data_IF_570677067797
#
_entry.id   IF_570677067797
#
_cell.length_a   1.000
_cell.length_b   1.000
_cell.length_c   1.000
_cell.angle_alpha   90.00
_cell.angle_beta   90.00
_cell.angle_gamma   90.00
#
_symmetry.space_group_name_H-M   'P 1'
#
loop_
_entity.id
_entity.type
_entity.pdbx_description
1 polymer ?
#
# COMPACT_ATOMS: atom_id res chain seq x y z
N UNK A 1 31.44 -6.44 22.45
CA UNK A 1 31.55 -5.77 21.40
C UNK A 1 29.92 -5.54 20.75
N UNK A 2 30.11 -4.30 20.81
CA UNK A 2 28.70 -3.37 20.17
C UNK A 2 27.87 -4.14 18.89
N UNK A 3 26.84 -4.69 19.15
CA UNK A 3 25.80 -5.25 18.19
C UNK A 3 24.37 -4.76 18.61
N UNK A 4 25.01 -3.79 16.84
CA UNK A 4 23.16 -2.97 16.70
C UNK A 4 22.02 -4.02 16.31
N UNK A 5 21.47 -4.08 17.57
CA UNK A 5 19.71 -4.45 16.99
C UNK A 5 18.50 -3.59 17.14
N UNK A 6 18.24 -3.64 15.10
CA UNK A 6 17.11 -3.35 15.05
C UNK A 6 16.15 -4.22 15.27
N UNK A 7 15.17 -3.22 15.77
CA UNK A 7 13.45 -4.03 16.09
C UNK A 7 12.40 -3.59 14.85
N UNK A 8 12.13 -4.40 13.87
CA UNK A 8 11.08 -4.16 13.36
C UNK A 8 9.62 -4.70 13.79
N UNK A 9 8.38 -4.24 13.50
CA UNK A 9 7.64 -4.21 13.80
C UNK A 9 6.32 -4.71 12.65
N UNK A 10 5.69 -5.99 12.52
CA UNK A 10 4.70 -6.26 11.15
C UNK A 10 4.68 -7.20 10.29
N UNK A 11 4.08 -8.41 9.67
CA UNK A 11 3.93 -9.65 9.33
C UNK A 11 3.89 -9.07 7.85
N UNK A 12 4.40 -8.27 6.96
CA UNK A 12 4.09 -7.73 5.65
C UNK A 12 4.78 -8.09 4.19
N UNK A 13 4.23 -7.73 3.30
CA UNK A 13 4.35 -8.02 1.87
C UNK A 13 5.29 -8.12 1.06
N UNK A 14 6.28 -7.02 1.48
CA UNK A 14 7.53 -6.41 1.24
C UNK A 14 8.20 -8.10 0.81
N UNK A 15 8.17 -9.56 2.22
CA UNK A 15 9.29 -10.14 2.09
C UNK A 15 9.05 -10.82 1.15
N UNK A 16 7.93 -11.04 0.42
CA UNK A 16 7.85 -11.93 -0.81
C UNK A 16 7.89 -11.70 -2.16
N UNK A 17 8.37 -10.52 -2.72
CA UNK A 17 8.30 -9.34 -3.51
C UNK A 17 9.55 -9.68 -4.13
N UNK A 18 10.60 -9.95 -3.63
CA UNK A 18 12.18 -10.56 -3.71
C UNK A 18 12.41 -11.39 -4.52
N UNK A 19 11.25 -12.49 -4.96
CA UNK A 19 11.67 -13.16 -5.97
C UNK A 19 11.45 -13.26 -7.22
N UNK A 20 10.12 -12.31 -7.65
CA UNK A 20 10.34 -12.31 -9.22
C UNK A 20 10.79 -11.48 -9.66
N UNK A 21 11.87 -10.23 -9.66
CA UNK A 21 12.39 -9.56 -10.45
C UNK A 21 13.01 -9.60 -11.85
N UNK A 22 12.83 -11.07 -11.76
CA UNK A 22 13.60 -11.98 -13.09
C UNK A 22 13.26 -11.66 -14.73
N UNK A 23 11.90 -10.74 -15.25
CA UNK A 23 11.94 -10.82 -16.20
C UNK A 23 11.40 -9.93 -16.79
N UNK A 24 11.56 -9.03 -17.81
CA UNK A 24 12.03 -8.87 -18.85
C UNK A 24 11.35 -7.72 -19.86
N UNK A 25 12.33 -6.67 -20.59
CA UNK A 25 12.41 -5.30 -21.19
C UNK A 25 11.25 -5.14 -22.05
N UNK A 26 10.62 -4.44 -22.90
CA UNK A 26 10.78 -3.79 -24.47
C UNK A 26 9.40 -2.76 -25.08
N UNK A 27 9.75 -1.20 -24.70
CA UNK A 27 9.62 -0.38 -25.83
C UNK A 27 8.08 -0.41 -26.80
N UNK A 28 7.51 1.23 -26.52
CA UNK A 28 6.71 1.93 -27.36
C UNK A 28 5.89 1.93 -28.30
N UNK A 29 4.44 2.86 -28.82
CA UNK A 29 3.86 3.83 -28.37
C UNK A 29 3.01 4.75 -29.73
N UNK A 30 2.01 4.66 -29.09
CA UNK A 30 1.11 4.95 -30.18
C UNK A 30 0.07 6.25 -29.31
N UNK A 31 -0.78 7.13 -30.61
CA UNK A 31 -1.66 8.12 -30.51
C UNK A 31 -3.24 7.56 -30.43
N UNK A 32 -3.63 8.60 -28.73
CA UNK A 32 -4.70 7.65 -27.64
C UNK A 32 -5.50 8.45 -27.39
N UNK A 33 -7.17 8.34 -27.65
CA UNK A 33 -7.72 8.70 -27.25
C UNK A 33 -8.23 9.44 -25.67
N UNK A 34 -8.87 10.37 -25.55
CA UNK A 34 -9.30 10.41 -24.05
C UNK A 34 -9.34 9.33 -22.78
N UNK A 35 -10.18 8.38 -23.61
CA UNK A 35 -10.67 7.52 -22.54
C UNK A 35 -9.36 6.76 -22.16
N UNK A 36 -8.97 6.23 -23.38
CA UNK A 36 -7.21 5.75 -23.52
C UNK A 36 -5.85 6.20 -22.80
N UNK A 37 -6.17 7.61 -22.61
CA UNK A 37 -5.32 8.46 -22.08
C UNK A 37 -5.41 8.56 -20.45
N UNK A 38 -6.93 8.67 -19.92
CA UNK A 38 -7.45 7.78 -18.73
C UNK A 38 -7.48 6.30 -18.00
N UNK A 39 -7.86 5.44 -18.82
CA UNK A 39 -7.27 4.34 -18.62
C UNK A 39 -5.81 4.06 -18.56
N UNK A 40 -4.99 4.54 -19.74
CA UNK A 40 -3.50 4.26 -19.39
C UNK A 40 -2.64 5.64 -18.34
N UNK A 41 -2.87 6.23 -17.64
CA UNK A 41 -2.72 6.78 -16.81
C UNK A 41 -2.82 6.15 -15.65
N UNK A 42 -4.42 5.62 -15.22
CA UNK A 42 -5.30 5.57 -13.82
C UNK A 42 -5.24 4.38 -13.94
N UNK A 43 -5.25 2.74 -14.64
CA UNK A 43 -5.21 1.66 -14.83
C UNK A 43 -4.04 0.89 -14.94
N UNK A 44 -2.91 1.55 -15.65
CA UNK A 44 -2.14 0.98 -15.90
C UNK A 44 -0.82 1.60 -15.50
N UNK A 45 -0.71 3.12 -15.10
CA UNK A 45 0.65 4.02 -14.39
C UNK A 45 0.09 4.02 -13.14
N UNK A 46 -1.18 3.74 -12.38
CA UNK A 46 -1.35 4.14 -11.23
C UNK A 46 -1.58 5.59 -10.95
N UNK A 47 -1.18 6.62 -11.58
CA UNK A 47 -1.63 7.69 -11.38
C UNK A 47 -3.29 7.83 -10.40
N UNK A 48 -3.16 9.17 -9.07
CA UNK A 48 -4.62 9.26 -8.94
C UNK A 48 -5.03 11.01 -9.86
N UNK A 49 -4.15 11.58 -10.57
CA UNK A 49 -4.31 12.64 -11.14
C UNK A 49 -3.92 12.63 -12.50
N UNK A 50 -4.89 13.63 -13.02
CA UNK A 50 -3.99 13.71 -15.00
C UNK A 50 -2.33 14.65 -14.99
N UNK A 51 -1.97 15.03 -13.73
CA UNK A 51 -0.84 15.77 -13.67
C UNK A 51 0.20 14.80 -14.41
N UNK A 52 0.05 13.73 -14.96
CA UNK A 52 1.60 12.92 -15.45
C UNK A 52 1.01 13.65 -16.90
N UNK A 53 0.16 14.49 -17.57
CA UNK A 53 0.00 14.76 -18.87
C UNK A 53 1.01 15.86 -19.28
N UNK A 54 1.28 17.10 -18.17
CA UNK A 54 1.73 17.71 -18.45
C UNK A 54 3.52 17.57 -17.73
N UNK A 55 4.28 15.99 -17.53
CA UNK A 55 5.26 16.04 -17.07
C UNK A 55 6.03 15.34 -18.17
N UNK A 56 7.39 15.06 -18.09
CA UNK A 56 8.18 13.82 -19.23
C UNK A 56 7.78 12.56 -18.58
N UNK A 57 7.53 12.09 -20.25
CA UNK A 57 6.66 10.64 -19.73
C UNK A 57 7.33 9.60 -19.27
N UNK A 58 9.19 9.97 -18.99
CA UNK A 58 9.77 8.62 -18.96
C UNK A 58 9.48 8.05 -17.56
N UNK A 59 9.00 8.39 -16.44
CA UNK A 59 7.95 8.06 -14.96
C UNK A 59 6.84 7.13 -15.55
N UNK A 60 5.93 8.13 -16.42
CA UNK A 60 4.58 7.44 -17.00
C UNK A 60 5.17 6.04 -17.89
N UNK A 61 5.90 5.90 -18.61
CA UNK A 61 6.79 4.63 -19.09
C UNK A 61 6.97 3.46 -18.09
N UNK A 62 7.89 4.01 -17.29
CA UNK A 62 8.70 3.11 -16.38
C UNK A 62 7.18 2.29 -15.94
N UNK A 63 5.99 3.27 -15.23
CA UNK A 63 5.12 2.75 -13.98
C UNK A 63 4.48 1.92 -15.39
N UNK A 64 4.05 1.94 -16.43
CA UNK A 64 3.00 0.99 -17.35
C UNK A 64 4.09 0.01 -18.01
N UNK A 65 5.45 0.01 -17.94
CA UNK A 65 6.46 -1.15 -17.96
C UNK A 65 6.20 -1.63 -16.16
N UNK A 66 6.13 -1.33 -15.56
CA UNK A 66 6.02 -2.04 -14.17
C UNK A 66 4.41 -2.97 -13.78
N UNK A 67 3.46 -2.64 -14.56
CA UNK A 67 2.68 -3.06 -14.75
C UNK A 67 2.28 -4.34 -15.52
N UNK A 68 2.70 -4.09 -16.78
CA UNK A 68 2.29 -5.15 -17.64
C UNK A 68 3.53 -6.32 -17.26
N UNK A 69 4.95 -5.92 -17.07
CA UNK A 69 5.63 -6.79 -16.42
C UNK A 69 5.23 -7.95 -15.02
N UNK A 70 4.74 -6.78 -14.35
CA UNK A 70 3.76 -7.35 -12.91
C UNK A 70 2.77 -8.36 -13.35
N UNK A 71 2.39 -8.22 -14.38
CA UNK A 71 0.89 -9.33 -15.25
C UNK A 71 1.66 -9.90 -15.86
N UNK A 72 2.28 -10.07 -16.95
CA UNK A 72 3.56 -10.94 -17.34
C UNK A 72 3.39 -12.32 -16.74
N UNK A 73 3.95 -11.94 -15.36
CA UNK A 73 4.61 -12.44 -14.16
C UNK A 73 3.49 -13.92 -13.69
N UNK A 74 2.32 -13.19 -13.74
CA UNK A 74 1.27 -13.89 -13.08
C UNK A 74 -0.19 -14.29 -13.89
N UNK A 75 0.01 -14.44 -14.83
CA UNK A 75 -0.96 -14.74 -16.20
C UNK A 75 -2.55 -14.23 -15.79
N UNK A 76 -2.58 -13.46 -15.08
CA UNK A 76 -4.43 -13.16 -14.37
C UNK A 76 -4.01 -11.55 -13.90
N UNK A 77 -3.39 -11.33 -12.95
CA UNK A 77 -3.02 -9.70 -12.42
C UNK A 77 -1.71 -9.56 -11.89
N UNK A 78 -1.24 -8.50 -12.12
CA UNK A 78 -0.14 -7.88 -11.23
C UNK A 78 0.10 -7.81 -9.97
N UNK A 79 -0.99 -8.30 -8.86
CA UNK A 79 -0.93 -7.84 -7.64
C UNK A 79 -0.92 -9.78 -7.06
N UNK A 80 0.33 -9.29 -5.47
CA UNK A 80 0.75 -10.34 -5.04
C UNK A 80 -0.09 -10.47 -3.49
N UNK A 81 0.27 -11.69 -2.57
CA UNK A 81 -0.16 -11.37 -1.38
C UNK A 81 0.68 -12.22 -0.45
N UNK A 82 1.32 -12.10 0.91
CA UNK A 82 2.80 -13.41 1.29
C UNK A 82 1.99 -13.82 2.73
N UNK A 83 3.79 -14.25 2.72
CA UNK A 83 3.80 -15.27 4.42
C UNK A 83 5.06 -15.01 4.99
N UNK A 84 4.85 -14.71 6.32
CA UNK A 84 5.79 -14.83 8.05
C UNK A 84 6.87 -14.01 7.78
N UNK A 85 7.47 -13.83 8.48
CA UNK A 85 8.77 -13.62 9.56
C UNK A 85 8.58 -13.28 10.95
N UNK A 86 9.59 -13.29 11.66
CA UNK A 86 9.50 -13.50 13.46
C UNK A 86 9.10 -12.18 14.41
N UNK A 87 7.90 -12.08 14.57
CA UNK A 87 7.22 -10.86 14.98
C UNK A 87 6.67 -11.24 16.63
N UNK A 88 7.39 -10.39 17.44
CA UNK A 88 6.46 -9.94 19.11
C UNK A 88 5.36 -9.44 18.89
N UNK A 89 4.31 -10.23 19.20
CA UNK A 89 2.65 -9.87 19.44
C UNK A 89 2.46 -9.58 20.61
N UNK A 90 1.28 -8.99 21.22
CA UNK A 90 0.21 -8.73 22.09
C UNK A 90 1.08 -8.19 23.09
N UNK A 91 2.27 -7.60 22.95
CA UNK A 91 3.19 -6.75 23.85
C UNK A 91 3.01 -4.90 23.76
N UNK A 92 2.20 -4.44 24.56
CA UNK A 92 1.86 -3.08 24.81
C UNK A 92 2.92 -1.89 25.08
N UNK A 93 3.61 -1.35 24.41
CA UNK A 93 3.88 -0.28 24.34
C UNK A 93 3.59 1.00 25.34
N UNK A 94 4.41 0.78 26.65
CA UNK A 94 4.25 1.81 27.35
C UNK A 94 4.83 3.41 27.05
N UNK A 95 6.15 3.14 26.80
CA UNK A 95 6.89 4.68 26.86
C UNK A 95 7.85 4.74 25.34
N UNK A 96 7.96 5.59 24.75
CA UNK A 96 9.42 5.51 23.60
C UNK A 96 10.40 6.72 24.34
N UNK A 97 11.58 5.76 24.91
CA UNK A 97 12.43 7.00 25.65
C UNK A 97 12.90 8.19 24.69
N UNK A 98 13.05 9.14 24.62
CA UNK A 98 13.77 9.82 24.24
C UNK A 98 15.22 10.35 25.73
N UNK A 99 16.29 10.69 25.01
CA UNK A 99 17.64 11.54 25.47
C UNK A 99 17.76 12.29 24.63
N UNK A 100 18.21 13.68 25.06
CA UNK A 100 18.61 14.99 24.39
C UNK A 100 17.93 15.10 22.75
N UNK A 101 16.90 14.68 22.87
CA UNK A 101 15.64 15.25 21.64
C UNK A 101 15.67 13.85 20.31
N UNK A 102 16.55 12.55 21.00
CA UNK A 102 16.36 11.24 19.94
C UNK A 102 16.08 9.77 20.90
N UNK A 103 15.57 9.18 20.17
CA UNK A 103 15.09 8.09 20.47
C UNK A 103 16.45 7.11 21.29
N UNK A 104 15.66 6.41 21.88
CA UNK A 104 16.94 5.71 23.04
C UNK A 104 16.47 4.11 22.95
N UNK A 105 14.99 4.19 23.03
CA UNK A 105 14.54 3.05 23.77
C UNK A 105 13.25 2.68 23.64
N UNK A 106 12.21 2.05 23.61
CA UNK A 106 10.86 1.56 23.85
C UNK A 106 10.75 0.98 25.01
N UNK A 107 9.59 1.34 26.32
CA UNK A 107 9.36 0.06 27.61
C UNK A 107 8.08 -0.41 27.01
N UNK A 108 7.82 -1.56 27.44
CA UNK A 108 6.80 -2.54 27.83
C UNK A 108 7.14 -3.36 28.46
N UNK A 109 5.78 -3.60 29.61
CA UNK A 109 5.94 -4.15 30.57
C UNK A 109 6.67 -4.24 31.43
N UNK A 110 7.38 -3.28 31.81
CA UNK A 110 8.56 -2.99 32.57
C UNK A 110 9.96 -3.19 31.72
N UNK A 111 9.86 -3.79 31.28
CA UNK A 111 11.04 -3.78 29.96
C UNK A 111 11.38 -2.71 29.16
N UNK A 112 13.31 -3.19 29.57
CA UNK A 112 13.51 -1.72 28.35
C UNK A 112 14.23 -2.17 27.22
N UNK A 113 13.73 -2.51 25.70
CA UNK A 113 14.55 -2.38 24.79
C UNK A 113 15.13 -0.98 24.23
N UNK A 114 16.65 -1.37 23.86
CA UNK A 114 17.43 -0.29 23.54
C UNK A 114 17.45 0.14 22.06
N UNK A 115 17.32 1.17 21.55
CA UNK A 115 17.34 0.98 19.76
C UNK A 115 17.89 2.33 19.64
N UNK A 116 19.07 2.52 18.62
CA UNK A 116 19.54 3.47 17.97
C UNK A 116 18.20 4.97 17.22
N UNK A 117 17.61 3.46 16.30
CA UNK A 117 16.34 4.02 15.54
C UNK A 117 15.08 3.47 15.59
N UNK A 118 13.94 4.01 15.46
CA UNK A 118 12.59 3.35 15.58
C UNK A 118 11.38 4.12 14.71
N UNK A 119 11.02 2.84 13.87
CA UNK A 119 10.11 2.95 12.80
C UNK A 119 8.78 2.39 13.64
N UNK A 120 7.83 3.15 13.29
CA UNK A 120 6.55 2.91 13.54
C UNK A 120 5.40 3.29 12.88
N UNK A 121 3.98 3.11 12.97
CA UNK A 121 2.23 3.45 12.69
C UNK A 121 2.33 4.86 13.38
N UNK A 122 1.68 5.33 12.83
CA UNK A 122 0.94 6.67 13.35
C UNK A 122 0.08 6.81 14.45
N UNK A 123 -0.58 4.82 14.64
CA UNK A 123 -1.39 4.76 15.69
C UNK A 123 -0.17 4.48 17.40
N UNK A 124 1.18 4.49 17.10
CA UNK A 124 1.72 4.51 17.97
C UNK A 124 2.17 6.00 18.22
N UNK A 125 2.05 6.83 17.62
CA UNK A 125 2.64 8.23 17.67
C UNK A 125 1.55 9.01 18.54
N UNK A 126 0.22 8.32 19.00
CA UNK A 126 -0.45 8.94 20.53
C UNK A 126 0.17 9.04 21.57
N UNK A 127 1.22 8.43 21.98
CA UNK A 127 2.67 8.55 22.81
C UNK A 127 3.66 9.50 22.62
N UNK A 128 3.28 10.23 21.38
CA UNK A 128 3.89 11.53 21.47
C UNK A 128 4.30 12.85 20.56
N UNK A 129 2.32 12.78 20.28
CA UNK A 129 1.67 13.71 19.32
C UNK A 129 3.04 14.16 17.90
N UNK A 130 3.52 13.79 17.28
CA UNK A 130 4.67 13.62 16.19
C UNK A 130 3.11 13.14 14.94
N UNK A 131 2.08 13.43 14.73
CA UNK A 131 1.47 13.00 13.20
C UNK A 131 0.47 14.11 13.73
N UNK A 132 -0.33 14.11 12.26
CA UNK A 132 -1.16 15.44 11.77
C UNK A 132 -2.90 14.64 10.90
N UNK A 133 -3.49 14.44 11.09
CA UNK A 133 -4.57 14.13 10.04
C UNK A 133 -4.55 15.01 8.82
N UNK A 134 -4.77 14.35 7.22
CA UNK A 134 -4.68 15.15 6.66
C UNK A 134 -6.15 14.93 5.29
N UNK A 135 -6.93 13.57 6.35
CA UNK A 135 -8.51 13.17 5.58
C UNK A 135 -8.92 12.26 5.99
N UNK A 136 -9.94 11.76 5.44
CA UNK A 136 -10.47 10.50 5.80
C UNK A 136 -10.56 9.22 4.78
N UNK A 137 -10.61 8.33 4.82
CA UNK A 137 -10.38 7.18 4.09
C UNK A 137 -11.55 6.42 4.45
N UNK A 138 -12.78 6.37 3.46
CA UNK A 138 -14.00 5.42 3.52
C UNK A 138 -13.48 4.21 2.89
N UNK A 139 -13.61 2.69 3.75
CA UNK A 139 -13.79 1.49 3.10
C UNK A 139 -14.87 0.90 3.52
N UNK A 140 -15.50 0.26 2.09
CA UNK A 140 -16.75 -0.86 2.48
C UNK A 140 -16.41 -1.82 1.67
N UNK A 141 -16.85 -2.97 2.41
CA UNK A 141 -16.57 -4.69 2.43
C UNK A 141 -18.25 -5.03 1.92
N UNK A 142 -18.35 -5.95 0.91
CA UNK A 142 -19.28 -6.33 0.82
C UNK A 142 -18.90 -7.75 0.32
N UNK A 143 -19.81 -8.86 0.59
CA UNK A 143 -20.07 -10.37 0.43
C UNK A 143 -20.64 -10.28 -0.70
N UNK A 144 -20.64 -11.08 -1.21
CA UNK A 144 -21.56 -11.28 -2.77
C UNK A 144 -21.18 -12.81 -2.93
N UNK A 145 -22.71 -12.91 -3.62
CA UNK A 145 -23.03 -14.93 -4.04
C UNK A 145 -22.68 -15.15 -5.67
N UNK A 146 -22.16 -13.94 -6.53
CA UNK A 146 -21.60 -13.46 -7.50
C UNK A 146 -20.80 -12.74 -8.06
N UNK A 147 -20.35 -12.77 -9.11
CA UNK A 147 -19.16 -12.25 -10.15
C UNK A 147 -19.91 -10.78 -9.98
N UNK A 148 -18.84 -9.76 -9.83
CA UNK A 148 -19.12 -8.63 -10.56
C UNK A 148 -19.69 -8.56 -12.15
N UNK A 149 -20.69 -7.63 -12.27
CA UNK A 149 -21.59 -7.79 -13.42
C UNK A 149 -19.93 -7.08 -14.85
N UNK A 150 -20.41 -7.48 -15.92
CA UNK A 150 -19.78 -7.07 -16.97
C UNK A 150 -17.83 -7.26 -16.90
N UNK A 151 -17.55 -7.98 -15.64
CA UNK A 151 -16.15 -8.64 -15.40
C UNK A 151 -15.96 -9.81 -16.33
N UNK A 152 -16.69 -10.47 -16.85
CA UNK A 152 -16.66 -11.73 -17.55
C UNK A 152 -16.27 -12.94 -16.62
N UNK A 153 -17.24 -12.81 -15.13
CA UNK A 153 -16.86 -13.65 -14.42
C UNK A 153 -15.48 -13.62 -13.68
N UNK A 154 -15.08 -12.84 -13.70
CA UNK A 154 -13.71 -12.64 -13.09
C UNK A 154 -13.73 -13.33 -11.55
N UNK A 155 -12.45 -14.40 -11.08
CA UNK A 155 -12.41 -14.53 -10.12
C UNK A 155 -12.05 -13.66 -9.12
N UNK A 156 -11.02 -12.65 -9.95
CA UNK A 156 -10.87 -11.32 -9.09
C UNK A 156 -10.38 -10.48 -10.02
N UNK A 157 -10.82 -8.95 -9.38
CA UNK A 157 -10.08 -7.60 -10.62
C UNK A 157 -10.64 -7.02 -9.83
N UNK A 158 -9.86 -5.57 -10.58
CA UNK A 158 -9.72 -4.10 -10.02
C UNK A 158 -10.63 -3.41 -10.73
N UNK A 159 -11.27 -2.46 -10.16
CA UNK A 159 -11.99 -1.04 -11.14
C UNK A 159 -11.51 0.11 -10.56
N UNK A 160 -11.60 0.73 -11.26
CA UNK A 160 -11.24 2.21 -10.98
C UNK A 160 -12.50 2.66 -11.54
N UNK A 161 -13.26 3.57 -10.94
CA UNK A 161 -14.14 4.77 -11.47
C UNK A 161 -13.12 6.24 -11.24
N UNK A 162 -13.31 6.44 -12.27
CA UNK A 162 -12.37 7.85 -12.13
C UNK A 162 -13.23 9.05 -11.61
N UNK A 163 -12.46 10.22 -11.02
CA UNK A 163 -12.81 10.94 -10.36
C UNK A 163 -13.81 12.20 -11.14
N UNK A 164 -14.01 12.01 -12.28
CA UNK A 164 -14.41 12.94 -13.30
C UNK A 164 -15.72 12.21 -13.51
N UNK A 165 -15.78 10.76 -13.67
CA UNK A 165 -17.37 10.09 -14.38
C UNK A 165 -18.51 10.19 -13.11
N UNK A 166 -17.72 10.25 -11.60
CA UNK A 166 -18.59 10.63 -10.32
C UNK A 166 -18.43 12.12 -9.90
N UNK A 167 -18.25 12.92 -10.50
CA UNK A 167 -18.54 14.08 -10.28
C UNK A 167 -17.42 14.37 -8.32
N UNK A 168 -16.70 13.71 -8.28
CA UNK A 168 -16.30 13.71 -7.34
C UNK A 168 -14.32 14.31 -7.27
N UNK A 169 -13.55 14.68 -6.43
CA UNK A 169 -12.29 14.89 -6.66
C UNK A 169 -11.01 13.74 -6.46
N UNK A 170 -11.67 12.25 -6.23
CA UNK A 170 -11.01 11.73 -5.44
C UNK A 170 -11.53 10.50 -6.37
N UNK A 171 -10.68 9.13 -6.87
CA UNK A 171 -10.92 8.37 -7.47
C UNK A 171 -11.86 7.20 -6.59
N UNK A 172 -13.01 6.42 -7.11
CA UNK A 172 -13.42 4.98 -5.99
C UNK A 172 -12.73 4.09 -6.86
N UNK A 173 -11.88 3.26 -6.09
CA UNK A 173 -11.12 1.75 -6.46
C UNK A 173 -12.34 0.59 -5.86
N UNK A 174 -12.26 -0.40 -6.32
CA UNK A 174 -13.00 -1.87 -6.44
C UNK A 174 -12.34 -2.67 -6.21
N UNK A 175 -11.40 -3.37 -5.30
CA UNK A 175 -11.12 -4.76 -5.62
C UNK A 175 -12.53 -6.20 -5.25
N UNK A 176 -12.21 -6.88 -5.91
CA UNK A 176 -13.02 -7.96 -5.93
C UNK A 176 -11.95 -9.19 -5.59
N UNK A 177 -12.66 -9.76 -5.14
CA UNK A 177 -11.65 -11.43 -4.65
C UNK A 177 -12.43 -12.46 -4.25
N UNK A 178 -12.67 -13.49 -4.85
CA UNK A 178 -13.05 -14.68 -4.93
C UNK A 178 -12.76 -15.69 -3.95
N UNK A 179 -13.09 -17.17 -3.57
CA UNK A 179 -12.56 -18.18 -2.98
C UNK A 179 -11.94 -19.14 -3.57
N UNK A 180 -11.22 -18.63 -4.31
CA UNK A 180 -9.86 -19.29 -5.35
C UNK A 180 -8.94 -18.62 -4.42
N UNK A 181 -8.80 -17.67 -3.68
CA UNK A 181 -7.43 -16.83 -2.64
C UNK A 181 -7.89 -17.64 -1.80
N UNK A 182 -8.62 -18.66 -0.96
CA UNK A 182 -9.20 -18.95 -0.01
C UNK A 182 -9.65 -18.03 1.30
N UNK A 183 -9.55 -16.90 0.86
CA UNK A 183 -10.18 -15.58 1.61
C UNK A 183 -11.73 -15.69 2.32
N UNK A 184 -12.70 -16.53 0.88
CA UNK A 184 -13.80 -16.66 1.50
C UNK A 184 -14.79 -17.79 1.46
N UNK A 185 -15.76 -18.14 1.86
CA UNK A 185 -16.32 -19.78 1.19
C UNK A 185 -16.61 -19.92 -0.19
N UNK A 186 -16.86 -21.10 -0.27
CA UNK A 186 -17.02 -21.69 -1.74
C UNK A 186 -18.22 -20.67 -2.28
N UNK A 187 -18.29 -20.33 -3.37
CA UNK A 187 -19.42 -19.54 -3.89
C UNK A 187 -19.52 -18.08 -3.58
N UNK A 188 -18.74 -17.19 -2.68
CA UNK A 188 -18.81 -16.44 -2.53
C UNK A 188 -17.68 -15.39 -2.77
N UNK A 189 -17.61 -14.28 -2.84
CA UNK A 189 -16.97 -13.24 -3.12
C UNK A 189 -16.96 -12.20 -2.48
N UNK A 190 -15.50 -11.43 -1.95
CA UNK A 190 -15.16 -10.17 -1.24
C UNK A 190 -15.19 -9.12 -2.13
N UNK A 191 -15.81 -8.14 -1.83
CA UNK A 191 -15.90 -6.85 -3.17
C UNK A 191 -15.37 -5.74 -1.63
N UNK A 192 -14.06 -4.96 -1.87
CA UNK A 192 -14.11 -4.04 -0.96
C UNK A 192 -14.11 -2.89 -2.15
N UNK A 193 -15.07 -1.60 -1.44
CA UNK A 193 -14.74 -0.38 -2.39
C UNK A 193 -13.80 0.31 -1.15
N UNK A 194 -13.08 1.52 -1.52
CA UNK A 194 -12.70 2.87 -1.12
C UNK A 194 -12.48 4.17 -1.91
N UNK A 195 -12.74 4.84 -1.14
CA UNK A 195 -12.29 6.13 -1.68
C UNK A 195 -12.00 7.11 -0.14
N UNK A 196 -11.65 8.56 -0.73
CA UNK A 196 -11.34 9.76 0.23
C UNK A 196 -12.55 10.44 0.15
N UNK A 197 -12.48 10.46 1.67
CA UNK A 197 -14.08 11.28 1.72
C UNK A 197 -13.77 13.11 1.87
N UNK A 198 -14.77 13.19 1.06
CA UNK A 198 -14.74 14.53 1.08
C UNK A 198 -16.41 15.11 1.22
N UNK A 199 -17.36 14.42 1.53
CA UNK A 199 -18.58 15.25 2.04
C UNK A 199 -18.51 14.59 3.74
N UNK A 200 -20.25 15.10 4.39
CA UNK A 200 -20.50 14.80 5.63
C UNK A 200 -20.89 13.44 5.43
N UNK A 201 -21.75 12.86 4.29
CA UNK A 201 -22.00 11.41 3.83
C UNK A 201 -21.35 10.54 2.98
N UNK A 202 -20.49 9.88 3.89
CA UNK A 202 -19.49 9.38 2.97
C UNK A 202 -19.52 8.05 2.56
N UNK A 203 -21.04 7.46 2.87
CA UNK A 203 -21.32 5.87 2.12
C UNK A 203 -22.00 6.47 0.70
N UNK A 204 -22.43 7.88 0.62
CA UNK A 204 -23.47 7.98 -0.63
C UNK A 204 -22.28 8.48 -1.72
N UNK A 205 -20.50 8.96 -1.08
CA UNK A 205 -19.77 9.02 -1.95
C UNK A 205 -19.23 7.58 -2.66
N UNK A 206 -19.59 6.37 -2.02
CA UNK A 206 -19.30 5.04 -2.34
C UNK A 206 -20.48 4.23 -3.93
N UNK A 207 -21.60 5.13 -3.68
CA UNK A 207 -22.77 4.33 -4.12
C UNK A 207 -22.71 4.24 -5.87
N UNK A 208 -21.36 5.04 -6.54
CA UNK A 208 -21.33 3.94 -8.04
C UNK A 208 -20.88 3.04 -7.85
N UNK A 209 -19.76 2.55 -6.64
CA UNK A 209 -18.91 1.26 -6.58
C UNK A 209 -20.52 0.01 -6.18
N UNK A 210 -21.61 0.76 -5.01
CA UNK A 210 -22.25 -0.39 -4.97
C UNK A 210 -23.34 -0.81 -5.90
N UNK A 211 -23.63 0.07 -7.07
CA UNK A 211 -24.41 0.29 -8.32
C UNK A 211 -24.06 -1.08 -9.05
N UNK A 212 -22.58 -1.31 -9.09
CA UNK A 212 -21.51 -2.54 -9.61
C UNK A 212 -21.79 -3.55 -9.52
N UNK A 213 -22.01 -3.94 -7.81
CA UNK A 213 -21.88 -4.49 -7.02
C UNK A 213 -23.46 -5.30 -6.69
N UNK A 214 -24.37 -4.61 -6.70
CA UNK A 214 -25.64 -5.54 -6.17
C UNK A 214 -26.14 -6.53 -7.50
N UNK A 215 -26.83 -7.82 -6.32
CA UNK A 215 -27.15 -7.65 -5.21
C UNK A 215 -26.14 -7.78 -4.05
N UNK A 216 -25.66 -7.64 -2.90
CA UNK A 216 -25.23 -7.66 -2.08
C UNK A 216 -25.61 -8.30 -1.20
N UNK A 217 -25.15 -9.62 -0.33
CA UNK A 217 -25.32 -9.99 0.81
C UNK A 217 -25.52 -9.30 2.26
N UNK A 218 -24.14 -8.86 2.53
CA UNK A 218 -23.71 -7.94 3.62
C UNK A 218 -23.13 -6.91 3.42
N UNK A 219 -22.66 -5.70 4.65
CA UNK A 219 -22.15 -4.74 4.96
C UNK A 219 -21.15 -4.44 5.36
N UNK A 220 -20.26 -4.31 5.38
CA UNK A 220 -19.22 -3.36 6.71
C UNK A 220 -18.43 -1.79 6.32
N UNK A 221 -18.66 -1.04 6.90
CA UNK A 221 -18.70 0.13 6.65
C UNK A 221 -17.27 0.34 7.56
N UNK A 222 -16.26 1.22 7.17
CA UNK A 222 -15.59 1.54 8.04
C UNK A 222 -14.57 2.69 7.84
N UNK A 223 -14.60 3.50 8.48
CA UNK A 223 -14.25 5.22 8.06
C UNK A 223 -12.56 5.41 9.22
N UNK A 224 -11.16 5.42 8.25
CA UNK A 224 -9.96 5.62 8.84
C UNK A 224 -10.10 6.58 8.68
N UNK A 225 -9.42 8.06 9.68
CA UNK A 225 -8.26 8.62 9.70
C UNK A 225 -6.83 8.52 8.68
N UNK A 226 -6.70 9.23 7.54
CA UNK A 226 -5.62 9.47 6.74
C UNK A 226 -4.35 10.38 7.78
N UNK A 227 -3.53 9.78 8.32
CA UNK A 227 -2.73 10.42 9.18
C UNK A 227 -1.04 10.16 8.76
N UNK A 228 -0.50 11.74 8.63
CA UNK A 228 0.98 11.80 8.03
C UNK A 228 2.05 12.09 9.27
N UNK A 229 2.76 11.64 9.58
CA UNK A 229 4.39 12.31 10.06
C UNK A 229 4.32 14.06 9.79
N UNK A 230 4.56 14.83 11.40
CA UNK A 230 4.75 15.42 11.37
C UNK A 230 6.16 16.06 11.65
N UNK A 231 6.86 15.40 11.90
CA UNK A 231 8.38 15.05 12.17
C UNK A 231 9.01 13.59 11.05
N UNK A 232 9.96 14.10 10.13
CA UNK A 232 10.26 13.33 9.24
C UNK A 232 11.36 11.89 9.82
N UNK A 233 12.44 12.17 11.27
CA UNK A 233 12.73 11.56 12.09
C UNK A 233 14.39 12.11 12.03
N UNK A 234 14.81 12.19 11.00
CA UNK A 234 16.33 12.44 10.64
C UNK A 234 16.59 13.24 12.14
N UNK A 235 16.00 13.82 12.76
CA UNK A 235 16.47 14.41 14.43
C UNK A 235 16.42 13.75 15.72
N UNK A 236 15.20 13.39 15.65
CA UNK A 236 14.95 12.38 16.59
C UNK A 236 14.53 10.86 16.58
N UNK A 237 15.34 10.42 15.25
CA UNK A 237 15.61 8.86 15.12
C UNK A 237 14.32 8.03 15.04
N UNK A 238 12.78 8.68 15.16
CA UNK A 238 11.73 8.31 14.99
C UNK A 238 11.33 8.59 13.76
N UNK A 239 11.16 7.28 12.49
CA UNK A 239 10.79 7.26 11.17
C UNK A 239 9.09 6.83 11.29
N UNK A 240 8.16 7.46 11.03
CA UNK A 240 6.86 7.53 11.46
C UNK A 240 6.53 7.51 9.80
N UNK A 241 5.37 6.21 9.55
CA UNK A 241 4.86 5.87 8.06
C UNK A 241 3.61 6.82 7.77
N UNK A 242 2.81 6.50 6.68
CA UNK A 242 1.92 6.96 6.67
C UNK A 242 0.86 5.85 6.96
N UNK A 243 -0.46 6.24 7.46
CA UNK A 243 -1.35 4.78 7.09
C UNK A 243 -1.79 5.28 5.96
N UNK A 244 -2.62 3.89 5.40
CA UNK A 244 -3.10 3.46 4.01
C UNK A 244 -3.67 4.28 3.59
N UNK A 245 -3.79 4.88 2.17
CA UNK A 245 -4.73 5.41 1.28
C UNK A 245 -5.70 5.05 1.15
N UNK A 246 -6.60 5.72 -0.09
CA UNK A 246 -7.79 4.94 -0.61
C UNK A 246 -7.54 3.47 -1.97
N UNK A 247 -6.09 3.93 -2.23
CA UNK A 247 -5.28 2.99 -3.72
C UNK A 247 -5.88 1.46 -3.07
N UNK A 248 -6.35 0.74 -4.20
CA UNK A 248 -6.08 -0.52 -3.74
C UNK A 248 -4.58 -1.19 -4.40
N UNK A 249 -3.53 -0.61 -5.02
CA UNK A 249 -2.76 -1.27 -5.18
C UNK A 249 -1.84 -0.08 -3.86
N UNK A 250 -0.35 -0.47 -4.28
CA UNK A 250 0.64 -0.86 -3.32
C UNK A 250 1.73 0.51 -3.67
N UNK A 251 1.75 1.38 -4.78
CA UNK A 251 2.46 2.34 -5.59
C UNK A 251 2.57 3.55 -4.74
N UNK A 252 1.82 3.96 -3.82
CA UNK A 252 1.99 5.10 -2.56
C UNK A 252 2.60 4.45 -1.11
N UNK A 253 2.19 3.41 -1.20
CA UNK A 253 3.11 2.74 0.19
C UNK A 253 4.19 2.58 -0.18
N UNK A 254 4.92 2.15 -1.16
CA UNK A 254 6.21 1.77 -1.77
C UNK A 254 7.29 3.00 -1.71
N UNK A 255 6.67 4.43 -2.49
CA UNK A 255 6.75 5.74 -2.07
C UNK A 255 7.57 5.60 -0.80
N UNK A 256 6.73 5.58 0.37
CA UNK A 256 6.83 5.90 1.85
C UNK A 256 7.86 4.66 2.10
N UNK A 257 7.94 4.04 1.72
CA UNK A 257 9.07 2.80 2.15
C UNK A 257 10.08 3.67 2.10
N UNK A 258 10.67 3.53 0.42
CA UNK A 258 11.87 4.24 -0.12
C UNK A 258 12.14 5.81 0.74
N UNK A 259 11.00 6.52 0.90
CA UNK A 259 11.45 7.87 1.49
C UNK A 259 11.85 7.48 3.11
N UNK A 260 11.36 6.69 3.87
CA UNK A 260 11.71 6.20 5.09
C UNK A 260 13.26 5.84 5.01
N UNK A 261 13.28 4.96 4.14
CA UNK A 261 14.64 4.04 3.95
C UNK A 261 15.43 5.32 4.10
N UNK A 262 15.32 5.81 2.91
CA UNK A 262 16.10 6.97 2.68
C UNK A 262 17.12 8.26 3.94
N UNK A 263 15.61 8.73 4.14
CA UNK A 263 15.73 9.46 5.95
C UNK A 263 16.49 8.22 6.72
N UNK A 264 16.74 7.29 6.94
CA UNK A 264 17.22 6.60 8.07
C UNK A 264 18.17 6.07 7.44
N UNK A 265 18.60 5.64 6.75
CA UNK A 265 19.81 5.12 5.74
C UNK A 265 20.69 5.93 5.37
N UNK A 266 20.39 7.54 5.17
CA UNK A 266 21.20 8.61 4.28
C UNK A 266 21.67 8.52 2.94
N UNK A 267 21.37 7.55 2.80
CA UNK A 267 21.53 6.82 1.35
C UNK A 267 19.82 6.52 0.22
N UNK A 268 20.35 6.48 -1.08
CA UNK A 268 19.06 5.92 -1.51
C UNK A 268 18.72 4.13 -1.78
N UNK A 269 17.34 3.75 -2.12
CA UNK A 269 17.23 2.37 -1.55
C UNK A 269 17.96 1.81 -2.95
N UNK A 270 19.21 0.90 -2.85
CA UNK A 270 19.45 0.22 -3.80
C UNK A 270 18.99 -1.46 -3.93
N UNK A 271 18.67 -1.55 -5.36
CA UNK A 271 18.07 -2.83 -5.50
C UNK A 271 19.00 -3.67 -5.42
N UNK A 272 20.06 -3.71 -6.23
CA UNK A 272 21.46 -4.46 -6.77
C UNK A 272 22.09 -5.03 -5.64
N UNK A 273 22.27 -4.27 -4.28
CA UNK A 273 22.78 -4.64 -3.54
C UNK A 273 22.28 -5.61 -2.73
N UNK A 274 20.76 -5.84 -3.52
CA UNK A 274 19.91 -7.07 -2.41
C UNK A 274 20.28 -8.46 -2.78
N UNK A 275 20.73 -8.26 -4.51
CA UNK A 275 20.82 -9.10 -5.32
C UNK A 275 22.17 -10.22 -4.98
N UNK A 276 23.21 -9.44 -4.58
CA UNK A 276 24.73 -9.32 -4.35
C UNK A 276 24.42 -10.47 -2.73
N UNK A 277 23.65 -10.24 -1.80
CA UNK A 277 23.77 -10.48 -0.39
C UNK A 277 23.28 -12.12 -1.01
N UNK A 278 22.32 -12.50 -1.80
CA UNK A 278 21.61 -13.77 -1.76
C UNK A 278 22.99 -14.96 -2.24
N UNK A 279 24.12 -14.32 -3.06
CA UNK A 279 24.75 -15.27 -3.25
C UNK A 279 25.87 -15.93 -1.81
N UNK A 280 25.60 -15.04 -0.82
CA UNK A 280 26.71 -15.39 0.63
C UNK A 280 25.83 -16.13 1.68
N UNK A 281 24.21 -16.04 1.43
CA UNK A 281 23.21 -16.94 2.07
C UNK A 281 23.74 -18.21 1.51
N UNK A 282 23.49 -18.77 0.92
CA UNK A 282 23.44 -19.93 0.19
C UNK A 282 25.32 -20.80 -0.13
N UNK A 283 25.60 -21.02 0.86
CA UNK A 283 27.09 -20.99 0.80
C UNK A 283 27.26 -22.53 -0.44
N UNK A 284 28.00 -22.42 -1.28
CA UNK A 284 28.22 -23.35 -2.24
C UNK A 284 29.24 -24.61 -1.14
N UNK A 285 28.91 -25.71 -0.94
CA UNK A 285 29.03 -26.94 -1.03
C UNK A 285 28.69 -28.09 -1.78
#
# INVERSE_FOLDING_TARGET
VNEEYMIMLGTGLMECILSGIMSVNGKKKSDLGQDVIGFTGHALALYRTDDCLYQPCGETINRIKLYSESLARYGKSPYLHPLYSTYVLNKPIEEIIMQNGKVIGVKSEGEIARCKKLTCDPIYSIIFDRKRKLGQVIRVIWILSHPIKNTNNASSCQIIIPQNEVNQKSDIYVCMIFSAHNVAAQGKYIAIASTTVETKEPEKEIRPALELLEPTEQKFVSISDFLVPKDLGTESQIFITRTYDATTHFEVTCDDIKGIYKRMMGSEFDFEEMKQKKNDMYGED
#
